data_IF_752443344419
#
_entry.id   IF_752443344419
#
_cell.length_a   1.000
_cell.length_b   1.000
_cell.length_c   1.000
_cell.angle_alpha   90.00
_cell.angle_beta   90.00
_cell.angle_gamma   90.00
#
_symmetry.space_group_name_H-M   'P 1'
#
loop_
_entity.id
_entity.type
_entity.pdbx_description
1 polymer ?
#
# COMPACT_ATOMS: atom_id res chain seq x y z
N UNK A 1 -12.90 7.22 -3.01
CA UNK A 1 -12.05 5.83 -2.61
C UNK A 1 -11.86 5.34 -0.81
N UNK A 2 -11.59 6.59 0.18
CA UNK A 2 -11.66 6.27 1.10
C UNK A 2 -13.42 6.59 2.00
N UNK A 3 -13.98 7.35 1.14
CA UNK A 3 -15.43 7.94 2.16
C UNK A 3 -15.83 6.74 1.81
N UNK A 4 -15.72 5.36 0.83
CA UNK A 4 -16.49 3.96 0.47
C UNK A 4 -16.23 3.03 1.47
N UNK A 5 -15.21 3.02 2.33
CA UNK A 5 -14.36 2.28 2.63
C UNK A 5 -15.42 1.83 4.00
N UNK A 6 -15.30 1.11 4.31
CA UNK A 6 -15.16 0.76 6.35
C UNK A 6 -14.24 0.55 6.67
N UNK A 7 -14.38 1.65 7.83
CA UNK A 7 -13.21 1.87 8.34
C UNK A 7 -13.46 0.69 9.72
N UNK A 8 -12.66 -0.79 9.42
CA UNK A 8 -12.62 -1.73 10.16
C UNK A 8 -10.58 -1.76 10.29
N UNK A 9 -10.48 -2.42 11.23
CA UNK A 9 -8.82 -2.34 11.77
C UNK A 9 -8.53 -2.82 10.55
N UNK A 10 -8.79 -3.21 9.71
CA UNK A 10 -7.96 -4.33 8.63
C UNK A 10 -8.04 -3.23 7.40
N UNK A 11 -8.70 -2.30 7.55
CA UNK A 11 -8.52 -1.33 6.61
C UNK A 11 -7.91 0.09 7.57
N UNK A 12 -7.92 -0.03 7.90
CA UNK A 12 -6.68 0.93 8.92
C UNK A 12 -5.40 0.63 8.87
N UNK A 13 -5.17 -0.73 8.96
CA UNK A 13 -3.79 -0.90 8.71
C UNK A 13 -3.33 -0.98 7.78
N UNK A 14 -4.24 -1.00 6.69
CA UNK A 14 -3.56 -1.41 5.35
C UNK A 14 -3.27 0.27 4.40
N UNK A 15 -4.56 0.85 5.01
CA UNK A 15 -3.89 3.14 5.21
C UNK A 15 -2.85 3.17 5.80
N UNK A 16 -2.79 2.96 6.74
CA UNK A 16 -1.32 3.35 7.63
C UNK A 16 -0.19 2.92 7.20
N UNK A 17 -0.31 1.72 6.77
CA UNK A 17 0.93 0.77 6.53
C UNK A 17 1.55 1.43 5.29
N UNK A 18 0.34 1.51 4.08
CA UNK A 18 0.41 1.65 2.78
C UNK A 18 1.22 2.99 2.61
N UNK A 19 0.26 4.01 3.48
CA UNK A 19 0.92 6.15 3.63
C UNK A 19 1.94 5.65 3.94
N UNK A 20 2.63 5.22 5.05
CA UNK A 20 4.14 5.34 5.89
C UNK A 20 4.66 4.85 4.78
N UNK A 21 4.63 3.46 3.87
CA UNK A 21 5.88 3.08 3.20
C UNK A 21 6.02 3.94 1.94
N UNK A 22 4.38 4.14 1.29
CA UNK A 22 4.80 5.02 0.33
C UNK A 22 5.22 6.63 0.26
N UNK A 23 4.90 7.27 1.05
CA UNK A 23 4.97 8.37 1.40
C UNK A 23 6.90 8.66 2.21
N UNK A 24 7.42 7.28 3.05
CA UNK A 24 8.71 7.40 3.09
C UNK A 24 9.18 7.04 2.37
N UNK A 25 9.40 6.05 1.37
CA UNK A 25 10.15 5.57 -0.19
C UNK A 25 10.46 6.53 -1.08
N UNK A 26 9.44 7.60 -1.10
CA UNK A 26 9.59 8.45 -2.13
C UNK A 26 10.49 9.81 -1.41
N UNK A 27 10.95 9.68 -0.03
CA UNK A 27 11.55 10.60 0.57
C UNK A 27 13.13 9.90 0.92
N UNK A 28 13.48 8.87 -0.04
CA UNK A 28 14.46 7.58 0.48
C UNK A 28 15.73 8.08 -1.22
N UNK A 29 16.32 8.21 -1.02
CA UNK A 29 17.68 8.67 -1.79
C UNK A 29 17.46 7.69 -3.27
N UNK A 30 17.37 7.95 -4.39
CA UNK A 30 17.25 7.21 -5.70
C UNK A 30 17.90 5.92 -5.38
N UNK A 31 19.20 6.11 -4.66
CA UNK A 31 19.99 4.82 -4.83
C UNK A 31 19.93 3.48 -4.11
N UNK A 32 19.02 3.97 -3.18
CA UNK A 32 17.79 2.57 -2.52
C UNK A 32 17.22 1.62 -3.56
N UNK A 33 16.65 2.18 -4.90
CA UNK A 33 16.40 1.06 -5.93
C UNK A 33 17.09 0.89 -6.65
N UNK A 34 18.77 1.30 -6.24
CA UNK A 34 19.55 0.40 -7.76
C UNK A 34 19.54 -0.55 -7.84
N UNK A 35 19.53 -1.18 -6.89
CA UNK A 35 19.21 -3.21 -6.75
C UNK A 35 18.04 -3.54 -7.38
N UNK A 36 17.29 -2.69 -7.04
CA UNK A 36 15.86 -3.19 -7.84
C UNK A 36 15.54 -3.08 -9.22
N UNK A 37 14.41 -3.35 -10.24
CA UNK A 37 14.21 -3.25 -11.44
C UNK A 37 14.05 -1.89 -11.52
N UNK A 38 14.73 -0.81 -12.86
CA UNK A 38 14.20 0.49 -12.69
C UNK A 38 12.57 0.80 -12.66
N UNK A 39 11.58 0.11 -13.22
CA UNK A 39 10.30 0.26 -12.99
C UNK A 39 10.16 0.30 -11.78
N UNK A 40 10.22 -0.60 -10.68
CA UNK A 40 10.60 -0.72 -8.90
C UNK A 40 10.34 1.09 -8.51
N UNK A 41 12.08 1.25 -8.94
CA UNK A 41 12.42 2.91 -8.91
C UNK A 41 11.52 3.90 -9.04
N UNK A 42 11.62 3.38 -11.04
CA UNK A 42 10.31 4.48 -11.46
C UNK A 42 8.98 4.97 -10.40
N UNK A 43 8.52 3.63 -9.76
CA UNK A 43 7.32 4.01 -8.94
C UNK A 43 7.25 4.36 -7.70
N UNK A 44 8.24 3.66 -6.72
CA UNK A 44 8.57 4.18 -5.60
C UNK A 44 9.54 5.58 -5.42
N UNK A 45 10.06 6.05 -6.66
CA UNK A 45 10.88 7.05 -6.63
C UNK A 45 10.40 8.83 -7.32
N UNK A 46 10.02 9.49 -6.29
CA UNK A 46 9.31 11.45 -6.55
C UNK A 46 7.92 10.84 -6.81
N UNK A 47 7.44 9.59 -6.79
CA UNK A 47 6.03 9.36 -7.09
C UNK A 47 5.19 8.88 -5.63
N UNK A 48 4.99 9.85 -4.47
CA UNK A 48 4.67 8.90 -3.43
C UNK A 48 3.28 8.66 -3.30
N UNK A 49 1.89 8.82 -4.20
CA UNK A 49 1.03 8.42 -4.87
C UNK A 49 0.68 6.73 -4.95
N UNK A 50 2.26 6.69 -6.37
CA UNK A 50 1.88 5.17 -7.02
C UNK A 50 2.55 4.23 -6.17
N UNK A 51 3.48 4.71 -4.89
CA UNK A 51 3.78 3.95 -3.69
C UNK A 51 2.88 3.54 -2.93
N UNK A 52 1.88 4.49 -2.22
CA UNK A 52 0.98 4.08 -1.34
C UNK A 52 -0.15 3.23 -2.44
N UNK A 53 -0.51 3.52 -3.39
CA UNK A 53 -1.46 2.55 -3.86
C UNK A 53 -0.79 1.18 -4.54
N UNK A 54 0.03 0.54 -4.93
CA UNK A 54 0.96 -0.36 -5.03
C UNK A 54 0.59 -0.66 -3.73
N UNK A 55 1.40 -0.11 -2.80
CA UNK A 55 1.46 -1.42 -1.38
C UNK A 55 0.27 -1.50 -0.71
N UNK A 56 -0.74 -0.75 -0.74
CA UNK A 56 -2.45 -1.19 -0.65
C UNK A 56 -3.10 -2.23 -1.39
N UNK A 57 -2.68 -2.35 -2.18
CA UNK A 57 -3.13 -3.16 -3.32
C UNK A 57 -2.45 -4.64 -3.04
N UNK A 58 -0.99 -4.71 -2.53
CA UNK A 58 -0.56 -5.87 -2.58
C UNK A 58 -0.51 -6.29 -1.30
N UNK A 59 -0.77 -5.27 0.25
CA UNK A 59 -1.77 -5.18 1.46
C UNK A 59 -3.01 -6.14 1.73
N UNK A 60 -3.37 -5.51 0.77
CA UNK A 60 -4.82 -5.84 0.56
C UNK A 60 -5.53 -7.40 -0.06
N UNK A 61 -4.30 -7.68 -0.57
CA UNK A 61 -4.15 -9.59 -1.27
C UNK A 61 -4.02 -9.93 -0.10
N UNK A 62 -2.33 -9.26 0.15
CA UNK A 62 -1.91 -10.38 1.34
C UNK A 62 -2.85 -10.74 2.83
N UNK A 63 -2.95 -9.28 3.57
CA UNK A 63 -4.16 -9.60 4.93
C UNK A 63 -5.24 -10.46 4.82
N UNK A 64 -5.40 -11.04 5.35
CA UNK A 64 -6.73 -11.84 5.36
C UNK A 64 -8.04 -11.40 5.55
N UNK A 65 -8.78 -11.51 5.15
CA UNK A 65 -10.33 -10.93 4.96
C UNK A 65 -10.57 -11.30 6.40
N UNK A 66 -11.15 -10.29 7.64
CA UNK A 66 -11.66 -11.17 8.35
C UNK A 66 -12.83 -12.27 8.55
N UNK A 67 -12.62 -12.77 9.03
CA UNK A 67 -13.65 -14.10 9.38
C UNK A 67 -14.90 -14.16 9.46
N UNK A 68 -15.57 -12.70 9.79
CA UNK A 68 -17.21 -12.45 9.76
C UNK A 68 -17.62 -12.29 8.84
N UNK A 69 -16.75 -12.35 7.62
CA UNK A 69 -17.51 -12.40 5.77
C UNK A 69 -17.61 -14.16 5.96
N UNK A 70 -18.17 -14.87 6.70
CA UNK A 70 -19.76 -15.82 6.36
C UNK A 70 -21.00 -15.63 6.92
N UNK A 71 -21.67 -14.61 6.28
CA UNK A 71 -22.85 -15.61 5.37
C UNK A 71 -23.13 -14.55 4.50
N UNK A 72 -23.13 -14.55 3.10
CA UNK A 72 -24.64 -14.08 2.39
C UNK A 72 -23.88 -14.75 0.88
N UNK A 73 -24.13 -15.43 0.16
CA UNK A 73 -25.36 -16.82 0.04
C UNK A 73 -25.20 -17.90 -0.19
#
# INVERSE_FOLDING_TARGET
MLKDCEFNDRTMIIVSLAFCVGVGLTQTDANFFSAFPQAVGDIFNGNAVAGVFVVSLLLSLILPKDKSEKVEE
#
